data_IF_425797097229
#
_entry.id   IF_425797097229
#
_cell.length_a   1.000
_cell.length_b   1.000
_cell.length_c   1.000
_cell.angle_alpha   90.00
_cell.angle_beta   90.00
_cell.angle_gamma   90.00
#
_symmetry.space_group_name_H-M   'P 1'
#
loop_
_entity.id
_entity.type
_entity.pdbx_description
1 polymer ?
#
# COMPACT_ATOMS: atom_id res chain seq x y z
N UNK A 1 -6.26 40.15 3.35
CA UNK A 1 -5.93 40.23 2.30
C UNK A 1 -6.52 39.98 0.68
N UNK A 2 -6.94 41.15 0.01
CA UNK A 2 -7.94 40.83 -0.92
C UNK A 2 -8.09 39.47 -1.74
N UNK A 3 -8.94 38.92 -2.48
CA UNK A 3 -8.97 37.85 -2.98
C UNK A 3 -7.93 38.11 -4.73
N UNK A 4 -7.42 37.30 -4.72
CA UNK A 4 -6.95 37.02 -6.30
C UNK A 4 -7.84 36.94 -7.33
N UNK A 5 -7.71 38.09 -8.58
CA UNK A 5 -8.63 38.21 -9.27
C UNK A 5 -9.34 36.83 -9.83
N UNK A 6 -10.59 36.82 -9.93
CA UNK A 6 -11.16 35.34 -10.32
C UNK A 6 -11.15 34.38 -11.38
N UNK A 7 -10.65 35.47 -12.52
CA UNK A 7 -10.35 35.05 -13.80
C UNK A 7 -8.67 34.76 -14.30
N UNK A 8 -7.90 34.99 -12.81
CA UNK A 8 -6.71 34.19 -13.30
C UNK A 8 -6.12 33.56 -12.43
N UNK A 9 -6.91 33.24 -11.01
CA UNK A 9 -6.47 31.94 -10.08
C UNK A 9 -5.24 32.04 -9.64
N UNK A 10 -4.80 31.23 -8.76
CA UNK A 10 -3.33 30.53 -8.70
C UNK A 10 -2.36 30.01 -9.46
N UNK A 11 -2.33 30.65 -10.29
CA UNK A 11 -0.93 30.29 -11.16
C UNK A 11 0.21 29.43 -10.85
N UNK A 12 0.60 29.77 -9.59
CA UNK A 12 1.62 29.09 -8.76
C UNK A 12 1.28 28.12 -8.21
N UNK A 13 1.94 26.87 -9.07
CA UNK A 13 1.93 25.45 -8.24
C UNK A 13 2.17 25.47 -6.58
N UNK A 14 3.09 25.80 -6.44
CA UNK A 14 3.67 26.00 -5.04
C UNK A 14 2.63 26.64 -3.90
N UNK A 15 2.39 27.93 -4.39
CA UNK A 15 1.05 28.52 -3.74
C UNK A 15 -0.11 28.04 -3.84
N UNK A 16 -0.97 27.25 -4.71
CA UNK A 16 -2.33 26.82 -4.54
C UNK A 16 -2.21 25.76 -3.71
N UNK A 17 -0.90 24.82 -3.75
CA UNK A 17 -0.72 23.59 -2.43
C UNK A 17 -0.78 24.39 -1.22
N UNK A 18 0.04 25.53 -1.04
CA UNK A 18 0.35 26.44 0.54
C UNK A 18 -1.22 26.87 1.14
N UNK A 19 -2.23 27.10 -0.17
CA UNK A 19 -3.16 28.02 0.13
C UNK A 19 -4.56 27.51 -0.56
N UNK A 20 -4.19 26.02 0.32
CA UNK A 20 -5.54 25.04 -0.68
C UNK A 20 -6.75 25.50 -0.55
N UNK A 21 -7.22 26.29 0.59
CA UNK A 21 -8.16 27.04 0.62
C UNK A 21 -8.84 28.24 -0.68
N UNK A 22 -7.78 29.22 -0.75
CA UNK A 22 -8.07 29.93 -2.50
C UNK A 22 -7.85 28.89 -3.61
N UNK A 23 -7.12 27.87 -3.54
CA UNK A 23 -7.26 27.00 -5.01
C UNK A 23 -8.79 26.08 -5.07
N UNK A 24 -8.91 25.67 -3.94
CA UNK A 24 -10.38 25.37 -3.92
C UNK A 24 -11.64 26.47 -4.01
N UNK A 25 -11.25 27.57 -3.68
CA UNK A 25 -12.32 28.57 -3.84
C UNK A 25 -12.60 29.12 -5.05
N UNK A 26 -11.63 29.11 -5.92
CA UNK A 26 -11.15 29.60 -7.00
C UNK A 26 -11.34 28.52 -8.42
N UNK A 27 -11.26 27.72 -8.14
CA UNK A 27 -11.00 26.26 -9.20
C UNK A 27 -12.22 25.05 -8.69
N UNK A 28 -13.45 24.85 -9.16
CA UNK A 28 -14.38 24.19 -9.22
C UNK A 28 -13.68 22.64 -9.35
N UNK A 29 -12.68 22.68 -10.30
CA UNK A 29 -12.11 21.44 -10.74
C UNK A 29 -11.38 20.70 -10.04
N UNK A 30 -10.72 21.48 -8.85
CA UNK A 30 -9.93 20.93 -7.86
C UNK A 30 -10.94 20.62 -6.88
N UNK A 31 -12.11 20.78 -6.49
CA UNK A 31 -13.62 20.78 -5.31
C UNK A 31 -13.78 19.39 -5.99
N UNK A 32 -13.81 19.12 -7.52
CA UNK A 32 -14.41 18.00 -7.85
C UNK A 32 -13.47 17.02 -7.69
N UNK A 33 -12.16 16.98 -7.67
CA UNK A 33 -11.36 15.96 -7.47
C UNK A 33 -10.91 15.65 -6.10
N UNK A 34 -11.88 16.14 -4.85
CA UNK A 34 -11.84 16.12 -3.58
C UNK A 34 -13.12 15.08 -3.60
N UNK A 35 -14.37 15.73 -4.35
CA UNK A 35 -15.36 14.73 -3.87
C UNK A 35 -15.35 13.58 -4.64
N UNK A 36 -14.64 13.51 -5.90
CA UNK A 36 -14.41 12.26 -6.48
C UNK A 36 -13.42 11.43 -5.79
N UNK A 37 -12.61 11.36 -4.85
CA UNK A 37 -11.70 10.94 -3.85
C UNK A 37 -12.72 10.34 -2.78
N UNK A 38 -13.86 10.89 -2.14
CA UNK A 38 -14.87 10.88 -1.25
C UNK A 38 -15.45 9.46 -1.84
N UNK A 39 -15.87 9.89 -2.79
CA UNK A 39 -16.86 8.45 -3.52
C UNK A 39 -16.09 7.60 -4.20
N UNK A 40 -14.87 7.48 -4.37
CA UNK A 40 -14.09 5.98 -4.55
C UNK A 40 -13.63 5.60 -2.96
N UNK A 41 -13.26 6.09 -2.16
CA UNK A 41 -13.36 5.34 -0.51
C UNK A 41 -14.51 4.77 -0.02
N UNK A 42 -15.51 5.69 -0.59
CA UNK A 42 -17.23 4.89 -0.09
C UNK A 42 -17.58 3.88 -0.72
N UNK A 43 -17.36 4.03 -1.99
CA UNK A 43 -17.50 2.98 -2.86
C UNK A 43 -16.41 1.82 -3.03
N UNK A 44 -15.17 1.56 -2.56
CA UNK A 44 -14.41 0.89 -2.07
C UNK A 44 -15.20 0.08 -0.78
N UNK A 45 -15.34 0.82 0.38
CA UNK A 45 -15.76 0.58 1.64
C UNK A 45 -17.51 -0.51 1.21
N UNK A 46 -18.23 0.36 0.94
CA UNK A 46 -19.63 -0.53 0.14
C UNK A 46 -19.15 -1.78 -0.13
N UNK A 47 -18.09 -1.84 -1.10
CA UNK A 47 -17.79 -3.14 -1.60
C UNK A 47 -17.80 -4.00 -1.04
N UNK A 48 -16.27 -3.98 -0.07
CA UNK A 48 -16.06 -4.86 0.73
C UNK A 48 -17.06 -5.05 2.06
N UNK A 49 -17.79 -4.13 2.55
CA UNK A 49 -19.13 -4.72 3.47
C UNK A 49 -19.82 -5.60 2.56
N UNK A 50 -20.29 -5.34 1.07
CA UNK A 50 -20.91 -6.52 0.85
C UNK A 50 -20.19 -7.71 0.47
N UNK A 51 -18.99 -7.73 0.14
CA UNK A 51 -17.88 -8.90 0.66
C UNK A 51 -17.79 -9.60 2.14
N UNK A 52 -19.10 -9.22 3.33
CA UNK A 52 -18.87 -9.44 4.43
C UNK A 52 -17.74 -9.66 5.10
N UNK A 53 -16.59 -8.46 4.65
CA UNK A 53 -15.89 -7.55 5.64
C UNK A 53 -16.86 -6.84 6.50
N UNK A 54 -15.36 -7.41 7.83
CA UNK A 54 -15.17 -6.24 9.09
C UNK A 54 -14.31 -5.14 8.97
N UNK A 55 -15.03 -4.15 9.04
CA UNK A 55 -14.45 -2.90 9.31
C UNK A 55 -13.41 -2.83 10.50
N UNK A 56 -12.47 -2.48 10.90
CA UNK A 56 -11.65 -2.36 12.16
C UNK A 56 -10.72 -1.54 12.31
N UNK A 57 -10.43 -0.80 13.00
CA UNK A 57 -9.24 0.06 13.30
C UNK A 57 -8.10 -0.82 14.13
N UNK A 58 -6.63 -0.28 14.05
CA UNK A 58 -5.38 -1.30 14.68
C UNK A 58 -4.88 0.38 14.77
N UNK A 59 -3.80 0.09 16.06
CA UNK A 59 -3.07 0.98 16.50
C UNK A 59 -2.08 1.51 14.97
N UNK A 60 -2.55 3.45 15.37
CA UNK A 60 -1.29 3.78 14.52
C UNK A 60 0.02 4.11 15.24
N UNK A 61 0.14 4.16 16.44
CA UNK A 61 1.16 4.34 17.54
C UNK A 61 1.15 2.88 17.98
N UNK A 62 2.68 2.38 17.07
CA UNK A 62 2.80 0.77 17.96
C UNK A 62 4.36 1.36 18.48
N UNK A 63 4.75 0.34 19.62
CA UNK A 63 5.96 0.06 20.16
C UNK A 63 6.83 -0.46 19.08
N UNK A 64 6.72 -1.41 18.16
CA UNK A 64 7.56 -1.82 17.32
C UNK A 64 6.71 -1.84 15.82
N UNK A 65 7.25 -1.09 14.57
CA UNK A 65 6.95 -0.87 13.81
C UNK A 65 7.04 -2.14 12.46
N UNK A 66 6.17 -2.22 11.70
CA UNK A 66 6.70 -3.91 11.02
C UNK A 66 5.19 -3.86 10.33
N UNK A 67 5.32 -4.95 9.14
CA UNK A 67 4.28 -4.74 8.18
C UNK A 67 4.57 -4.31 6.53
N UNK A 68 5.85 -3.56 6.30
CA UNK A 68 6.26 -2.96 5.29
C UNK A 68 7.77 -3.19 5.40
N UNK A 69 8.26 -2.50 4.42
CA UNK A 69 9.86 -2.34 4.21
C UNK A 69 9.90 -0.80 3.85
N UNK A 70 10.47 -0.02 5.10
CA UNK A 70 10.06 1.71 4.89
C UNK A 70 11.00 1.93 6.70
N UNK A 71 11.12 3.11 6.32
CA UNK A 71 11.83 3.89 7.67
C UNK A 71 10.47 4.41 8.77
N UNK A 72 10.07 4.20 9.60
CA UNK A 72 9.24 4.75 10.56
C UNK A 72 9.70 6.26 11.12
N UNK A 73 8.49 7.09 11.16
CA UNK A 73 8.70 8.07 11.96
C UNK A 73 8.74 7.59 13.01
N UNK A 74 9.81 7.92 14.30
CA UNK A 74 9.76 8.12 15.56
C UNK A 74 9.28 9.18 16.43
N UNK A 75 8.69 8.43 17.57
CA UNK A 75 8.64 9.53 18.74
C UNK A 75 8.52 9.58 20.03
N UNK A 76 7.78 9.91 21.28
CA UNK A 76 7.93 9.71 22.87
C UNK A 76 6.89 9.81 23.59
N UNK A 77 6.65 8.64 23.96
CA UNK A 77 6.01 8.31 24.85
C UNK A 77 5.66 8.91 26.22
N UNK A 78 5.63 9.81 26.84
CA UNK A 78 5.87 10.50 28.21
C UNK A 78 5.34 9.66 29.62
N UNK A 79 4.29 8.64 29.03
CA UNK A 79 3.64 8.34 30.34
C UNK A 79 4.02 6.88 30.73
N UNK A 80 5.00 6.15 29.67
CA UNK A 80 5.51 4.95 29.83
C UNK A 80 7.11 4.96 30.05
N UNK A 81 7.62 6.18 29.74
CA UNK A 81 9.09 6.71 29.38
C UNK A 81 9.50 5.58 28.27
N UNK A 82 8.80 6.02 27.04
CA UNK A 82 9.80 4.78 26.06
C UNK A 82 9.00 5.18 24.60
N UNK A 83 9.72 4.92 23.66
CA UNK A 83 9.93 5.33 22.41
C UNK A 83 8.91 4.56 21.45
N UNK A 84 8.09 5.13 20.78
CA UNK A 84 6.89 4.40 20.10
C UNK A 84 7.12 5.20 18.58
N UNK A 85 6.27 4.52 17.70
CA UNK A 85 6.57 4.54 15.94
C UNK A 85 5.04 4.84 15.36
N UNK A 86 5.13 5.79 14.70
CA UNK A 86 3.88 5.87 13.72
C UNK A 86 3.79 4.95 12.69
N UNK A 87 2.83 4.18 12.78
CA UNK A 87 2.43 2.98 11.92
C UNK A 87 3.42 3.06 10.24
N UNK A 88 4.39 2.22 9.38
CA UNK A 88 4.25 1.72 8.00
C UNK A 88 3.16 0.67 7.80
N UNK A 89 2.64 0.02 8.13
CA UNK A 89 1.68 -0.75 7.87
C UNK A 89 0.58 -1.32 8.89
N UNK A 90 -0.35 -1.30 8.62
CA UNK A 90 -1.81 -2.34 9.60
C UNK A 90 -1.63 -3.91 9.70
N UNK A 91 -0.69 -4.24 8.29
CA UNK A 91 -0.88 -5.17 7.68
C UNK A 91 -0.30 -6.74 9.35
N UNK A 92 0.40 -6.43 10.63
CA UNK A 92 0.48 -7.26 11.38
C UNK A 92 -0.19 -7.63 12.70
N UNK A 93 -1.11 -6.60 12.82
CA UNK A 93 -2.48 -6.28 13.79
C UNK A 93 -3.77 -6.69 12.83
N UNK A 94 -3.78 -6.87 11.38
CA UNK A 94 -4.49 -7.04 11.09
C UNK A 94 -4.65 -8.84 10.88
N UNK A 95 -3.38 -9.26 10.90
CA UNK A 95 -3.15 -10.75 10.58
C UNK A 95 -3.53 -11.45 11.98
N UNK A 96 -3.11 -10.83 13.41
CA UNK A 96 -3.35 -11.08 14.74
C UNK A 96 -4.97 -11.10 14.84
N UNK A 97 -5.40 -10.06 13.88
CA UNK A 97 -7.36 -10.29 13.75
C UNK A 97 -7.75 -12.25 13.27
N UNK A 98 -6.83 -12.04 12.69
CA UNK A 98 -7.59 -13.81 11.86
C UNK A 98 -7.17 -14.93 13.02
N UNK A 99 -5.86 -15.06 13.35
CA UNK A 99 -5.27 -15.42 14.87
C UNK A 99 -6.76 -15.68 15.74
N UNK A 100 -7.45 -14.27 16.05
CA UNK A 100 -8.16 -14.42 17.00
C UNK A 100 -9.54 -14.51 16.76
N UNK A 101 -9.21 -15.40 15.17
CA UNK A 101 -10.70 -15.89 14.17
C UNK A 101 -11.92 -15.24 13.71
N UNK A 102 -11.56 -13.48 13.39
CA UNK A 102 -12.21 -12.83 12.43
C UNK A 102 -11.54 -13.94 10.76
N UNK A 103 -12.42 -13.73 10.08
CA UNK A 103 -12.07 -14.31 9.07
C UNK A 103 -11.97 -13.50 7.65
N UNK A 104 -12.75 -12.43 7.67
CA UNK A 104 -12.75 -11.09 6.87
C UNK A 104 -12.30 -9.54 7.68
N UNK A 105 -11.53 -9.40 7.83
CA UNK A 105 -11.30 -7.89 8.03
C UNK A 105 -10.57 -6.91 7.07
N UNK A 106 -10.55 -5.27 7.32
CA UNK A 106 -10.55 -4.01 6.67
C UNK A 106 -9.87 -3.16 7.45
N UNK A 107 -8.98 -2.57 7.09
CA UNK A 107 -9.06 -1.13 7.51
C UNK A 107 -8.58 -0.64 6.56
N UNK A 108 -9.31 1.13 6.52
CA UNK A 108 -8.81 2.31 6.28
C UNK A 108 -7.90 2.71 6.65
N UNK A 109 -6.69 3.19 6.76
CA UNK A 109 -5.65 3.54 7.13
C UNK A 109 -4.97 4.57 6.55
N UNK A 110 -4.06 5.49 7.72
CA UNK A 110 -3.04 6.70 7.33
C UNK A 110 -1.63 5.55 7.59
N UNK A 111 -0.61 5.22 6.17
CA UNK A 111 0.43 4.74 6.85
C UNK A 111 1.72 5.93 7.10
N UNK A 112 3.21 5.93 7.54
CA UNK A 112 3.81 7.17 8.13
C UNK A 112 4.92 6.45 7.33
N UNK A 113 5.56 6.86 6.72
CA UNK A 113 7.04 6.48 5.53
C UNK A 113 8.01 7.80 5.75
N UNK A 114 8.94 7.77 6.54
CA UNK A 114 9.94 8.75 6.61
C UNK A 114 10.99 8.52 5.63
N UNK A 115 10.48 8.65 4.48
CA UNK A 115 10.87 8.54 2.63
C UNK A 115 10.95 9.68 2.04
N UNK A 116 11.65 9.77 1.34
CA UNK A 116 11.47 11.13 -0.23
C UNK A 116 10.16 11.34 -0.67
N UNK A 117 10.27 12.86 -0.77
CA UNK A 117 8.96 12.95 -1.36
C UNK A 117 8.84 13.40 -2.57
N UNK A 118 8.08 12.52 -3.65
CA UNK A 118 8.27 13.08 -4.90
C UNK A 118 6.53 13.28 -5.85
N UNK A 119 6.61 12.64 -7.19
CA UNK A 119 4.90 12.69 -7.59
C UNK A 119 4.30 11.40 -7.36
N UNK A 120 4.62 10.97 -6.69
CA UNK A 120 4.02 9.74 -6.40
C UNK A 120 4.31 8.91 -5.07
N UNK A 121 5.14 9.67 -4.08
CA UNK A 121 5.61 9.25 -2.64
C UNK A 121 4.95 10.86 -1.87
N UNK A 122 4.17 10.55 -0.44
CA UNK A 122 3.81 11.26 0.55
C UNK A 122 4.13 11.13 1.62
N UNK A 123 5.07 11.69 2.69
CA UNK A 123 5.27 11.03 4.18
C UNK A 123 4.31 10.14 4.68
N UNK A 124 2.73 10.81 4.80
CA UNK A 124 1.57 10.31 5.23
C UNK A 124 0.40 10.01 3.85
N UNK A 125 0.04 8.43 3.80
CA UNK A 125 -0.66 8.33 2.80
C UNK A 125 -1.80 7.34 3.15
N UNK A 126 -2.84 7.55 2.61
CA UNK A 126 -4.14 6.41 2.49
C UNK A 126 -4.07 5.46 2.22
N UNK A 127 -4.07 4.46 2.59
CA UNK A 127 -3.97 2.64 1.79
C UNK A 127 -5.70 2.30 2.68
N UNK A 128 -6.11 1.33 1.86
CA UNK A 128 -7.38 0.08 2.57
C UNK A 128 -6.16 -1.14 2.43
N UNK A 129 -6.39 -1.80 3.62
CA UNK A 129 -5.73 -3.22 3.62
C UNK A 129 -6.53 -4.08 3.99
N UNK A 130 -6.74 -4.98 3.38
CA UNK A 130 -7.91 -6.51 4.04
C UNK A 130 -7.77 -7.45 3.80
N UNK A 131 -7.86 -8.46 4.41
CA UNK A 131 -7.33 -9.63 5.31
C UNK A 131 -8.91 -11.14 4.69
N UNK A 132 -8.49 -12.11 4.28
CA UNK A 132 -9.33 -13.07 3.79
C UNK A 132 -9.08 -14.30 4.32
N UNK A 133 -9.13 -15.15 5.52
CA UNK A 133 -9.10 -16.28 5.88
C UNK A 133 -9.63 -17.46 5.26
N UNK A 134 -9.08 -18.62 4.82
CA UNK A 134 -9.06 -19.65 3.67
C UNK A 134 -8.81 -19.28 2.11
N UNK A 135 -8.22 -18.62 2.06
CA UNK A 135 -7.59 -17.64 0.77
C UNK A 135 -6.77 -17.42 -0.04
N UNK A 136 -6.40 -17.58 -1.08
CA UNK A 136 -5.03 -17.49 -1.98
C UNK A 136 -4.80 -16.01 -2.80
N UNK A 137 -3.62 -15.81 -2.96
CA UNK A 137 -3.24 -14.50 -4.28
C UNK A 137 -4.23 -14.88 -5.24
N UNK A 138 -4.62 -16.07 -5.61
CA UNK A 138 -5.55 -16.36 -7.04
C UNK A 138 -6.59 -15.55 -6.85
N UNK A 139 -7.66 -15.78 -5.74
CA UNK A 139 -8.39 -15.28 -4.93
C UNK A 139 -8.50 -13.84 -4.83
N UNK A 140 -7.57 -13.27 -4.27
CA UNK A 140 -7.09 -12.11 -3.86
C UNK A 140 -7.03 -11.16 -5.34
N UNK A 141 -6.67 -11.72 -6.47
CA UNK A 141 -6.69 -11.29 -8.29
C UNK A 141 -7.69 -10.93 -8.57
N UNK A 142 -9.03 -12.15 -8.26
CA UNK A 142 -10.15 -11.98 -8.79
C UNK A 142 -10.79 -10.82 -8.29
N UNK A 143 -10.99 -10.66 -6.49
CA UNK A 143 -11.43 -9.51 -5.73
C UNK A 143 -11.01 -8.29 -6.04
N UNK A 144 -9.72 -8.42 -6.62
CA UNK A 144 -9.67 -6.68 -6.76
C UNK A 144 -10.14 -6.53 -8.37
N UNK A 145 -9.84 -6.97 -9.23
CA UNK A 145 -10.54 -7.00 -10.06
C UNK A 145 -11.76 -6.61 -10.25
N UNK A 146 -12.54 -7.27 -9.39
CA UNK A 146 -14.22 -7.49 -9.45
C UNK A 146 -14.24 -6.05 -8.61
N UNK A 147 -13.63 -5.52 -7.82
CA UNK A 147 -13.49 -4.00 -7.00
C UNK A 147 -13.21 -3.35 -7.96
N UNK A 148 -11.74 -3.08 -8.40
CA UNK A 148 -11.79 -2.03 -9.49
C UNK A 148 -12.54 -1.99 -10.20
N UNK A 149 -13.70 -2.52 -10.86
CA UNK A 149 -14.58 -2.52 -11.79
C UNK A 149 -15.75 -1.93 -11.60
N UNK A 150 -16.23 -2.42 -10.60
CA UNK A 150 -17.41 -2.01 -9.61
C UNK A 150 -17.35 -0.25 -9.38
N UNK A 151 -15.59 -0.24 -8.91
CA UNK A 151 -15.87 1.96 -8.12
C UNK A 151 -15.21 2.52 -9.30
N UNK A 152 -14.71 1.60 -10.57
CA UNK A 152 -14.47 2.80 -11.49
C UNK A 152 -14.97 2.10 -13.10
N UNK A 153 -16.23 1.87 -13.41
CA UNK A 153 -16.33 1.08 -14.41
C UNK A 153 -16.17 1.70 -15.53
N UNK A 154 -16.09 2.42 -15.99
CA UNK A 154 -15.71 3.83 -16.82
C UNK A 154 -13.73 3.57 -17.41
N UNK A 155 -12.89 3.31 -15.77
CA UNK A 155 -11.70 3.00 -16.25
C UNK A 155 -11.47 1.83 -16.75
N UNK A 156 -12.12 0.64 -15.60
CA UNK A 156 -11.67 -0.97 -15.72
C UNK A 156 -12.43 -1.81 -16.42
N UNK A 157 -11.88 -2.42 -17.03
CA UNK A 157 -12.91 -3.14 -18.05
C UNK A 157 -12.05 -4.79 -17.53
N UNK A 158 -12.65 -5.76 -17.55
CA UNK A 158 -12.43 -7.65 -17.32
C UNK A 158 -12.38 -8.13 -18.53
N UNK A 159 -11.30 -8.53 -19.03
CA UNK A 159 -10.15 -9.23 -17.78
C UNK A 159 -8.93 -8.84 -17.87
N UNK A 160 -8.86 -8.54 -16.75
CA UNK A 160 -7.39 -7.82 -16.68
C UNK A 160 -5.92 -8.60 -17.30
N UNK A 161 -5.02 -7.66 -17.55
CA UNK A 161 -3.84 -8.81 -18.21
C UNK A 161 -3.44 -9.51 -17.26
N UNK A 162 -2.69 -10.73 -16.86
CA UNK A 162 -1.91 -11.16 -15.85
C UNK A 162 -1.13 -11.91 -16.63
N UNK A 163 0.25 -11.72 -16.06
CA UNK A 163 1.69 -11.87 -16.44
C UNK A 163 2.72 -12.10 -15.40
N UNK A 164 3.97 -12.64 -15.63
CA UNK A 164 4.85 -13.36 -14.79
C UNK A 164 5.96 -12.46 -14.45
N UNK A 165 6.73 -12.38 -13.10
CA UNK A 165 7.57 -11.10 -13.74
C UNK A 165 8.97 -11.68 -14.69
N UNK A 166 9.15 -12.93 -14.23
CA UNK A 166 9.88 -13.60 -15.48
C UNK A 166 9.48 -13.39 -16.94
N UNK A 167 8.50 -13.06 -17.36
CA UNK A 167 8.11 -12.93 -18.57
C UNK A 167 8.26 -11.61 -19.00
N UNK A 168 8.43 -10.61 -18.19
CA UNK A 168 8.79 -8.82 -18.23
C UNK A 168 10.39 -8.25 -18.07
N UNK A 169 11.14 -9.73 -17.17
CA UNK A 169 12.91 -8.88 -17.07
C UNK A 169 13.14 -9.64 -18.70
N UNK A 170 14.43 -8.80 -19.23
CA UNK A 170 15.24 -9.42 -20.40
C UNK A 170 16.29 -10.60 -19.42
N UNK A 171 16.30 -11.53 -20.22
CA UNK A 171 17.30 -12.18 -19.91
C UNK A 171 19.00 -12.07 -19.24
N UNK A 172 19.39 -10.72 -19.02
CA UNK A 172 20.38 -10.10 -18.57
C UNK A 172 20.04 -9.10 -17.59
N UNK A 173 18.75 -8.46 -17.04
CA UNK A 173 18.51 -7.66 -16.43
C UNK A 173 18.77 -8.13 -15.13
N UNK A 174 19.37 -7.73 -14.24
CA UNK A 174 19.12 -8.36 -12.22
C UNK A 174 17.87 -8.18 -12.48
N UNK A 175 17.59 -9.38 -11.01
CA UNK A 175 16.23 -9.62 -10.43
C UNK A 175 15.98 -8.57 -9.42
N UNK A 176 16.60 -7.21 -9.63
CA UNK A 176 16.44 -6.37 -8.53
C UNK A 176 15.22 -4.97 -9.05
N UNK A 177 14.26 -5.27 -7.58
CA UNK A 177 13.31 -3.94 -7.36
C UNK A 177 13.67 -2.81 -8.49
N UNK A 178 14.67 -2.25 -7.83
CA UNK A 178 15.42 -0.85 -8.64
C UNK A 178 15.42 -1.34 -10.08
N UNK A 179 15.89 -2.11 -10.95
CA UNK A 179 15.50 -2.15 -12.40
C UNK A 179 14.51 -2.88 -12.68
N UNK A 180 13.40 -3.12 -12.09
CA UNK A 180 11.83 -3.44 -12.42
C UNK A 180 11.55 -1.67 -12.56
N UNK A 181 11.23 -1.09 -11.42
CA UNK A 181 11.09 -0.02 -11.34
C UNK A 181 11.24 1.17 -12.31
N UNK A 182 12.53 0.99 -12.49
CA UNK A 182 13.04 1.90 -13.46
C UNK A 182 12.64 1.26 -14.80
N UNK A 183 12.66 -0.07 -15.22
CA UNK A 183 12.91 -0.47 -16.89
C UNK A 183 11.78 -1.14 -17.65
N UNK A 184 11.01 -1.60 -16.63
CA UNK A 184 9.79 -2.26 -16.68
C UNK A 184 8.33 -1.89 -16.37
N UNK A 185 8.41 -1.11 -15.22
CA UNK A 185 7.47 -0.52 -14.52
C UNK A 185 6.75 0.68 -15.41
N UNK A 186 7.29 1.59 -15.90
CA UNK A 186 6.91 2.37 -17.12
C UNK A 186 5.90 2.20 -17.78
N UNK A 187 6.68 0.85 -18.76
CA UNK A 187 5.76 0.10 -19.80
C UNK A 187 4.38 -0.42 -19.53
N UNK A 188 3.99 -0.56 -18.09
CA UNK A 188 2.71 -0.87 -17.57
C UNK A 188 1.21 -0.05 -18.00
N UNK A 189 1.17 -0.10 -18.46
CA UNK A 189 0.08 1.14 -18.92
C UNK A 189 -1.31 0.47 -18.94
N UNK A 190 -1.65 -0.90 -19.62
CA UNK A 190 -2.80 -1.11 -19.13
C UNK A 190 -2.86 -1.80 -18.07
N UNK A 191 -4.04 -2.28 -17.05
CA UNK A 191 -4.56 -2.90 -16.26
C UNK A 191 -3.71 -4.68 -16.10
N UNK A 192 -2.43 -4.61 -15.18
CA UNK A 192 -1.72 -5.48 -15.15
C UNK A 192 -1.31 -6.13 -14.07
N UNK A 193 -2.15 -7.04 -13.77
CA UNK A 193 -1.31 -8.15 -12.45
C UNK A 193 0.02 -8.98 -13.05
N UNK A 194 1.17 -8.30 -12.17
CA UNK A 194 2.29 -9.53 -12.41
C UNK A 194 2.57 -10.33 -11.28
N UNK A 195 2.66 -11.03 -11.39
CA UNK A 195 2.78 -12.56 -10.50
C UNK A 195 4.46 -13.02 -10.58
N UNK A 196 4.12 -14.42 -9.71
CA UNK A 196 5.43 -14.76 -9.47
C UNK A 196 7.05 -14.49 -8.88
N UNK A 197 6.97 -13.56 -7.87
CA UNK A 197 7.67 -12.57 -8.28
C UNK A 197 9.00 -13.83 -7.26
N UNK A 198 10.26 -13.37 -7.25
CA UNK A 198 11.33 -14.00 -6.57
C UNK A 198 11.32 -13.70 -5.52
N UNK A 199 11.49 -14.94 -4.53
CA UNK A 199 11.83 -15.08 -3.08
C UNK A 199 12.81 -13.43 -2.76
N UNK A 200 13.78 -13.29 -3.20
CA UNK A 200 14.36 -11.97 -2.66
C UNK A 200 13.82 -10.80 -2.70
N UNK A 201 13.56 -10.23 -3.85
CA UNK A 201 12.43 -9.09 -3.71
C UNK A 201 11.30 -9.14 -2.69
N UNK A 202 10.80 -10.16 -2.58
CA UNK A 202 9.47 -10.08 -1.43
C UNK A 202 9.88 -11.17 -0.04
N UNK A 203 11.00 -11.17 0.89
CA UNK A 203 11.42 -11.90 1.55
C UNK A 203 10.55 -12.56 2.56
N UNK A 204 9.42 -11.86 2.82
CA UNK A 204 8.21 -12.10 4.19
C UNK A 204 7.41 -12.93 3.30
N UNK A 205 7.06 -13.12 1.97
CA UNK A 205 6.30 -13.45 1.14
C UNK A 205 6.26 -14.79 1.65
N UNK A 206 4.66 -15.76 1.27
CA UNK A 206 4.86 -17.34 1.85
C UNK A 206 5.29 -18.04 0.02
N UNK A 207 6.45 -19.59 -0.08
CA UNK A 207 6.62 -19.43 -0.97
C UNK A 207 5.89 -20.29 -1.73
N UNK A 208 5.91 -20.32 -3.18
CA UNK A 208 4.93 -21.11 -4.25
C UNK A 208 4.91 -22.29 -3.63
N UNK A 209 4.09 -23.27 -3.56
CA UNK A 209 4.34 -24.78 -3.84
C UNK A 209 5.39 -25.24 -4.18
N UNK A 210 6.36 -26.45 -4.03
CA UNK A 210 6.94 -26.59 -5.40
C UNK A 210 7.79 -25.89 -5.73
N UNK A 211 8.27 -25.01 -5.92
CA UNK A 211 8.82 -23.66 -6.28
C UNK A 211 10.04 -22.93 -4.69
N UNK A 212 11.60 -23.37 -5.19
CA UNK A 212 12.50 -22.87 -4.44
C UNK A 212 12.46 -20.91 -4.28
N UNK A 213 12.37 -20.16 -5.31
CA UNK A 213 12.60 -19.01 -5.42
C UNK A 213 11.68 -18.40 -5.47
N UNK A 214 10.36 -18.95 -5.94
CA UNK A 214 9.39 -17.48 -6.34
C UNK A 214 7.85 -17.81 -5.62
N UNK A 215 7.60 -16.33 -4.87
CA UNK A 215 6.40 -16.77 -3.94
C UNK A 215 4.79 -16.17 -4.41
N UNK A 216 4.05 -16.90 -3.55
CA UNK A 216 2.31 -16.44 -3.61
C UNK A 216 2.09 -14.82 -3.60
N UNK A 217 2.66 -14.39 -4.49
CA UNK A 217 2.33 -12.20 -4.74
C UNK A 217 1.84 -12.12 -5.72
N UNK A 218 1.12 -10.72 -6.19
CA UNK A 218 1.09 -9.85 -6.51
C UNK A 218 0.88 -9.01 -6.75
N UNK A 219 1.27 -8.02 -7.71
CA UNK A 219 1.47 -6.55 -8.05
C UNK A 219 0.31 -6.14 -8.95
N UNK A 220 -0.55 -5.05 -8.92
CA UNK A 220 -1.10 -4.55 -9.66
C UNK A 220 -0.65 -3.61 -10.34
N UNK A 221 -0.64 -3.48 -11.35
CA UNK A 221 -0.33 -2.13 -12.42
C UNK A 221 -0.78 -1.32 -13.38
N UNK A 222 -0.82 -0.02 -13.12
CA UNK A 222 -1.73 0.56 -14.41
C UNK A 222 -1.16 1.89 -14.54
N UNK A 223 -1.09 2.27 -15.84
CA UNK A 223 -0.29 3.78 -16.53
C UNK A 223 0.95 4.15 -15.67
N UNK A 224 1.89 3.07 -15.33
CA UNK A 224 2.64 2.85 -14.49
C UNK A 224 3.04 3.00 -13.23
N UNK A 225 1.61 3.11 -12.71
CA UNK A 225 1.98 3.03 -11.70
C UNK A 225 1.31 1.64 -10.41
N UNK A 226 2.21 1.42 -9.44
CA UNK A 226 1.76 -0.07 -8.12
C UNK A 226 0.67 0.67 -7.44
N UNK A 227 -0.24 -0.11 -7.72
CA UNK A 227 -1.74 0.28 -7.07
C UNK A 227 -2.17 -0.51 -6.10
N UNK A 228 -1.69 -1.59 -6.26
CA UNK A 228 -2.05 -2.92 -5.16
C UNK A 228 -0.66 -3.71 -5.10
N UNK A 229 -0.72 -4.40 -4.01
CA UNK A 229 0.35 -5.37 -3.44
C UNK A 229 -0.34 -6.16 -2.46
N UNK A 230 -0.26 -7.59 -2.91
CA UNK A 230 -0.82 -8.60 -2.35
C UNK A 230 -0.39 -10.08 -2.60
N UNK A 231 -0.85 -10.96 -1.39
CA UNK A 231 0.53 -12.18 -1.25
C UNK A 231 -0.80 -12.80 -0.97
N UNK A 232 -0.52 -14.58 -0.92
CA UNK A 232 -0.87 -15.70 0.26
C UNK A 232 0.18 -15.41 1.66
N UNK A 233 -0.82 -15.56 2.53
CA UNK A 233 0.34 -15.01 3.84
C UNK A 233 0.91 -16.17 4.33
N UNK A 234 2.21 -15.86 5.06
CA UNK A 234 2.72 -16.82 5.34
C UNK A 234 2.19 -16.98 6.98
N UNK A 235 2.55 -18.09 7.20
CA UNK A 235 1.02 -18.22 8.70
C UNK A 235 2.23 -19.85 9.41
N UNK A 236 3.16 -19.65 8.78
CA UNK A 236 4.48 -20.72 9.76
C UNK A 236 4.88 -19.76 10.65
N UNK A 237 5.47 -19.90 12.07
CA UNK A 237 5.83 -19.15 12.59
C UNK A 237 7.41 -19.52 12.75
N UNK A 238 7.58 -20.19 12.34
CA UNK A 238 9.16 -21.05 12.11
C UNK A 238 10.12 -20.30 10.74
N UNK A 239 9.21 -20.26 9.66
CA UNK A 239 9.61 -19.36 8.14
C UNK A 239 9.83 -18.20 8.88
N UNK A 240 8.63 -17.30 9.45
CA UNK A 240 8.57 -16.06 9.80
C UNK A 240 9.53 -15.67 10.57
N UNK A 241 10.04 -15.88 11.60
CA UNK A 241 11.18 -16.29 12.76
C UNK A 241 12.54 -16.03 12.00
N UNK A 242 12.39 -17.21 11.04
CA UNK A 242 13.71 -17.20 10.26
C UNK A 242 13.90 -15.64 9.31
N UNK A 243 12.93 -15.66 8.77
CA UNK A 243 12.85 -14.52 7.47
C UNK A 243 13.43 -12.92 8.47
N UNK A 244 12.49 -12.79 10.05
CA UNK A 244 12.98 -11.63 10.91
C UNK A 244 14.14 -11.82 11.29
N UNK A 245 14.79 -12.88 11.59
CA UNK A 245 16.21 -13.15 11.73
C UNK A 245 17.01 -12.77 10.49
N UNK A 246 16.55 -12.85 9.19
CA UNK A 246 17.18 -12.66 8.20
C UNK A 246 17.32 -10.77 7.87
N UNK A 247 16.14 -10.44 8.09
CA UNK A 247 16.08 -8.76 8.00
C UNK A 247 16.44 -8.01 9.62
N UNK A 248 16.99 -9.13 10.32
CA UNK A 248 17.85 -8.01 11.42
C UNK A 248 19.57 -8.28 10.80
N UNK A 249 19.57 -9.04 10.42
CA UNK A 249 21.11 -9.33 9.87
C UNK A 249 21.29 -8.19 9.04
N UNK A 250 20.24 -8.01 7.74
CA UNK A 250 20.27 -6.80 6.72
C UNK A 250 20.21 -5.67 7.60
N UNK A 251 19.59 -5.04 8.39
CA UNK A 251 19.79 -3.63 9.28
C UNK A 251 21.23 -3.89 10.02
N UNK A 252 21.86 -4.72 10.56
CA UNK A 252 22.55 -4.77 11.20
C UNK A 252 23.86 -4.07 10.01
N UNK A 253 23.81 -4.58 8.64
CA UNK A 253 24.56 -4.14 7.57
C UNK A 253 24.08 -3.00 6.83
N UNK A 254 23.40 -1.92 7.54
CA UNK A 254 22.85 -0.64 7.42
C UNK A 254 21.62 -0.67 6.50
N UNK A 255 21.23 -1.38 6.66
CA UNK A 255 19.42 -1.65 5.83
C UNK A 255 18.52 -0.74 7.12
N UNK A 256 17.80 0.12 6.73
CA UNK A 256 17.04 1.09 7.92
C UNK A 256 15.98 0.61 7.77
N UNK A 257 15.32 -0.14 6.34
CA UNK A 257 14.10 0.05 5.88
C UNK A 257 13.52 -1.70 6.23
N UNK A 258 14.90 -2.57 6.41
CA UNK A 258 14.56 -3.76 6.78
C UNK A 258 13.72 -4.20 8.19
N UNK A 259 12.86 -4.46 8.32
CA UNK A 259 11.81 -5.50 8.80
C UNK A 259 12.59 -5.93 10.62
N UNK A 260 11.90 -5.54 11.45
CA UNK A 260 12.28 -5.74 12.70
C UNK A 260 11.15 -6.91 13.66
N UNK A 261 12.18 -7.80 14.17
CA UNK A 261 11.84 -9.05 15.33
C UNK A 261 10.44 -8.61 16.01
N UNK A 262 9.68 -9.55 15.79
CA UNK A 262 8.18 -8.92 16.60
C UNK A 262 7.82 -10.15 16.83
N UNK A 263 7.99 -10.48 18.48
CA UNK A 263 7.77 -11.98 18.95
C UNK A 263 6.43 -11.73 19.41
N UNK A 264 5.68 -11.22 19.61
CA UNK A 264 4.29 -10.98 19.98
C UNK A 264 3.45 -11.50 18.74
N UNK A 265 4.02 -10.67 17.29
CA UNK A 265 3.44 -11.69 16.07
C UNK A 265 3.84 -13.22 15.90
N UNK A 266 5.17 -13.27 16.12
CA UNK A 266 5.49 -14.96 16.24
C UNK A 266 4.86 -15.63 17.20
N UNK A 267 4.58 -15.29 18.12
CA UNK A 267 3.28 -16.10 19.29
C UNK A 267 2.19 -16.10 18.78
N UNK A 268 1.33 -14.94 17.86
CA UNK A 268 0.48 -15.00 17.56
C UNK A 268 0.34 -15.61 16.13
N UNK A 269 1.21 -16.19 15.91
CA UNK A 269 1.30 -17.19 14.53
C UNK A 269 1.11 -18.76 14.96
N UNK A 270 2.34 -18.79 16.37
CA UNK A 270 2.30 -20.16 16.99
C UNK A 270 0.64 -20.59 17.78
N UNK A 271 0.03 -19.46 17.73
CA UNK A 271 -1.39 -20.04 18.25
C UNK A 271 -2.19 -20.74 16.99
N UNK A 272 -1.95 -20.31 15.67
CA UNK A 272 -2.55 -20.40 14.63
C UNK A 272 -2.99 -19.99 13.67
N UNK A 273 -2.50 -19.08 13.06
CA UNK A 273 -2.91 -17.82 11.61
C UNK A 273 -3.71 -19.08 10.53
N UNK A 274 -4.85 -19.18 10.34
CA UNK A 274 -5.37 -19.55 9.44
C UNK A 274 -4.64 -19.26 7.89
N UNK A 275 -4.43 -20.45 6.74
CA UNK A 275 -4.13 -19.76 5.69
C UNK A 275 -5.13 -18.47 5.15
N UNK A 276 -4.32 -17.70 4.44
CA UNK A 276 -4.80 -15.92 4.26
C UNK A 276 -4.25 -15.63 3.31
N UNK A 277 -5.54 -14.94 2.56
CA UNK A 277 -4.71 -14.28 1.47
C UNK A 277 -4.81 -12.55 2.07
N UNK A 278 -3.70 -11.38 1.74
CA UNK A 278 -3.76 -10.25 2.01
C UNK A 278 -3.63 -9.23 0.88
N UNK A 279 -4.25 -8.13 0.95
CA UNK A 279 -4.00 -7.01 -0.11
C UNK A 279 -4.08 -5.88 0.59
N UNK A 280 -3.16 -5.14 -0.15
CA UNK A 280 -2.83 -3.54 0.27
C UNK A 280 -2.98 -2.67 -1.07
N UNK A 281 -4.32 -1.88 -0.94
CA UNK A 281 -4.11 -0.74 -2.01
C UNK A 281 -4.24 0.63 -1.48
N UNK A 282 -2.86 1.12 -2.30
CA UNK A 282 -2.35 2.38 -2.43
C UNK A 282 -3.93 3.75 -3.13
N UNK A 283 -4.52 4.38 -1.79
CA UNK A 283 -5.69 5.47 -2.12
C UNK A 283 -5.35 6.55 -2.94
N UNK A 284 -4.18 6.80 -2.64
CA UNK A 284 -3.91 8.16 -3.28
C UNK A 284 -3.49 7.75 -4.51
N UNK A 285 -2.42 7.05 -4.58
CA UNK A 285 -2.42 6.15 -6.01
C UNK A 285 -3.36 6.00 -7.31
N UNK A 286 -4.56 5.48 -6.63
CA UNK A 286 -5.78 5.19 -6.87
C UNK A 286 -6.51 6.46 -7.61
N UNK A 287 -6.42 7.25 -6.31
CA UNK A 287 -7.54 8.36 -7.01
C UNK A 287 -6.52 9.48 -8.29
N UNK A 288 -5.15 9.40 -7.89
CA UNK A 288 -4.86 9.99 -8.82
C UNK A 288 -4.76 9.38 -10.54
N UNK A 289 -4.67 7.86 -10.54
CA UNK A 289 -4.98 7.58 -11.48
C UNK A 289 -6.37 8.04 -12.10
N UNK A 290 -7.63 7.75 -11.14
CA UNK A 290 -8.83 8.16 -11.68
C UNK A 290 -9.45 9.40 -11.94
N UNK A 291 -8.46 10.50 -11.81
CA UNK A 291 -8.74 11.90 -12.16
C UNK A 291 -8.04 12.40 -12.90
N UNK A 292 -6.79 11.98 -13.27
CA UNK A 292 -5.82 11.85 -14.72
C UNK A 292 -4.45 13.27 -14.18
N UNK A 293 -4.27 12.96 -12.67
CA UNK A 293 -3.72 13.55 -12.14
C UNK A 293 -2.47 13.72 -12.30
N UNK A 294 -1.48 14.25 -12.09
CA UNK A 294 -0.12 14.19 -12.75
C UNK A 294 1.38 14.16 -11.34
N UNK A 295 0.33 14.18 -10.20
CA UNK A 295 1.27 13.94 -8.53
C UNK A 295 0.01 13.77 -7.80
N UNK A 296 0.28 12.89 -6.66
CA UNK A 296 -0.06 12.69 -5.49
C UNK A 296 -0.83 14.45 -4.83
N UNK A 297 0.02 15.62 -5.09
CA UNK A 297 -0.33 16.52 -4.16
C UNK A 297 -1.74 17.55 -5.14
N UNK A 298 -1.79 16.99 -6.01
CA UNK A 298 -2.96 17.55 -6.50
C UNK A 298 -4.56 16.95 -6.04
N UNK A 299 -4.27 15.40 -5.18
CA UNK A 299 -5.18 14.77 -4.55
C UNK A 299 -5.11 14.50 -2.92
N UNK A 300 -3.94 15.11 -2.74
CA UNK A 300 -4.36 15.63 -1.28
C UNK A 300 -4.41 16.47 -0.86
N UNK A 301 -5.44 16.78 -0.01
CA UNK A 301 -5.95 18.49 0.50
C UNK A 301 -5.02 18.90 1.12
N UNK A 302 -3.95 18.88 2.02
CA UNK A 302 -3.10 19.45 2.39
C UNK A 302 -1.25 18.79 2.54
N UNK A 303 -0.89 18.48 1.17
CA UNK A 303 0.45 17.67 0.59
C UNK A 303 1.41 18.23 1.86
N UNK A 304 2.50 18.02 2.11
CA UNK A 304 3.69 17.65 2.82
C UNK A 304 4.39 19.14 1.86
N UNK A 305 5.00 19.91 2.08
CA UNK A 305 5.44 21.01 1.48
C UNK A 305 6.87 21.30 2.38
N UNK A 306 7.61 21.68 1.44
CA UNK A 306 9.15 22.19 2.37
C UNK A 306 8.95 23.18 3.20
N UNK A 307 9.60 24.62 4.04
CA UNK A 307 9.19 24.85 4.62
C UNK A 307 9.42 26.44 3.69
N UNK A 308 9.33 28.06 3.76
CA UNK A 308 9.92 28.60 3.22
C UNK A 308 10.89 29.34 4.02
#
# INVERSE_FOLDING_TARGET
LPLPEKWHGLQDVEERYRKRYLDLLMDDNVKAKFVKRAQIIQAMRDYLLKQEFLEVTTPTLQPLYGGASARPFKTHLNALDTDVFLRIAPELYLKRLLVGGFEKVFEFTTNFRNEGIDREHNPEFSAVEFYAAYKDYNWAMDLVEDMLVTVAPDRFKKPFRRVKFAELMRPHDSLEDAVFKEKVRPTLIEPTFVTDYPKDMLPLTKLKPGMADTVEAFQFYVGGLELVKAFTELNDPIDQRERFAAQENLRAKGDEEAQRMDEDFIEALEYGMPPAAGVGIGIDRLVTFLTDSHSLREIILFPMMRPK
#
